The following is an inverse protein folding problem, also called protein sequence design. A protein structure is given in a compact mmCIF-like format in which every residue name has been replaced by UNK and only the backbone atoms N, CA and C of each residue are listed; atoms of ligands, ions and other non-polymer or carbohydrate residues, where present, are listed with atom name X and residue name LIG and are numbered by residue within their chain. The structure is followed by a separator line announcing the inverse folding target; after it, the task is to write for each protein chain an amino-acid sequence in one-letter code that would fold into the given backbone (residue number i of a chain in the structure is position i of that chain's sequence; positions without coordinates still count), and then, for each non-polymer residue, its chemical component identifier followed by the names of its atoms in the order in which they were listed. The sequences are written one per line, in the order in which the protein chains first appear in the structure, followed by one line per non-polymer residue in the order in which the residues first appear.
data_IF_745589866132
#
_entry.id   IF_745589866132
#
_cell.length_a   1.000
_cell.length_b   1.000
_cell.length_c   1.000
_cell.angle_alpha   90.00
_cell.angle_beta   90.00
_cell.angle_gamma   90.00
#
_symmetry.space_group_name_H-M   'P 1'
#
loop_
_entity.id
_entity.type
_entity.pdbx_description
1 polymer ?
#
# COMPACT_ATOMS: atom_id res chain seq x y z
N UNK A 1 5.21 15.38 -34.96
CA UNK A 1 5.71 15.38 -33.47
C UNK A 1 5.87 13.75 -33.48
N UNK A 2 4.53 13.08 -33.94
CA UNK A 2 4.75 11.64 -34.16
C UNK A 2 6.00 11.14 -35.29
N UNK A 3 5.86 11.97 -36.40
CA UNK A 3 6.57 12.28 -37.78
C UNK A 3 8.06 11.53 -37.37
N UNK A 4 8.33 12.17 -36.09
CA UNK A 4 10.06 11.70 -35.95
C UNK A 4 10.24 10.38 -34.71
N UNK A 5 9.49 9.51 -34.72
CA UNK A 5 9.57 8.48 -34.00
C UNK A 5 9.02 7.23 -35.07
N UNK A 6 10.35 6.13 -34.86
CA UNK A 6 9.99 4.78 -35.10
C UNK A 6 9.45 4.23 -34.96
N UNK A 7 8.66 3.10 -35.62
CA UNK A 7 7.79 2.16 -35.48
C UNK A 7 8.20 1.60 -34.22
N UNK A 8 6.76 1.60 -33.30
CA UNK A 8 6.92 0.93 -31.81
C UNK A 8 7.83 1.34 -30.49
N UNK A 9 7.80 2.81 -30.97
CA UNK A 9 8.64 3.67 -30.26
C UNK A 9 7.53 3.42 -28.67
N UNK A 10 8.41 3.63 -27.69
CA UNK A 10 7.77 3.51 -25.89
C UNK A 10 7.97 4.83 -25.59
N UNK A 11 7.16 5.49 -25.10
CA UNK A 11 6.90 6.99 -24.53
C UNK A 11 7.42 6.65 -23.33
N UNK A 12 7.84 6.61 -22.61
CA UNK A 12 8.25 7.20 -20.74
C UNK A 12 7.72 7.85 -20.22
N UNK A 13 6.92 8.28 -19.50
CA UNK A 13 6.08 8.97 -18.02
C UNK A 13 5.28 8.64 -17.46
N UNK A 14 5.55 9.38 -16.17
CA UNK A 14 5.19 9.17 -14.55
C UNK A 14 3.73 8.98 -14.40
N UNK A 15 2.94 9.51 -15.42
CA UNK A 15 1.46 9.34 -15.87
C UNK A 15 1.10 8.97 -17.23
N UNK A 16 2.34 8.13 -18.05
CA UNK A 16 2.32 7.57 -19.18
C UNK A 16 0.68 7.26 -19.51
N UNK A 17 0.23 6.57 -18.42
CA UNK A 17 -1.00 5.81 -18.43
C UNK A 17 -2.33 6.68 -18.67
N UNK A 18 -2.72 7.81 -18.07
CA UNK A 18 -3.36 8.64 -18.48
C UNK A 18 -2.54 9.85 -19.70
N UNK A 19 -1.55 9.93 -20.04
CA UNK A 19 -1.14 10.17 -21.13
C UNK A 19 -1.30 9.36 -22.21
N UNK A 20 -1.28 8.46 -22.43
CA UNK A 20 -2.03 7.70 -23.65
C UNK A 20 -3.33 7.63 -24.27
N UNK A 21 -4.17 7.64 -23.03
CA UNK A 21 -5.45 8.06 -23.05
C UNK A 21 -6.08 9.87 -23.86
N UNK A 22 -4.75 10.51 -23.31
CA UNK A 22 -4.88 11.34 -23.98
C UNK A 22 -4.54 11.74 -25.97
N UNK A 23 -3.58 11.14 -25.85
CA UNK A 23 -3.00 11.17 -27.20
C UNK A 23 -4.35 10.30 -28.07
N UNK A 24 -4.72 9.35 -27.62
CA UNK A 24 -5.30 8.38 -27.92
C UNK A 24 -6.99 9.22 -28.45
N UNK A 25 -7.28 10.34 -27.63
CA UNK A 25 -8.14 11.30 -28.10
C UNK A 25 -8.14 12.45 -28.85
N UNK A 26 -6.82 12.53 -28.87
CA UNK A 26 -5.96 13.63 -29.76
C UNK A 26 -5.98 13.51 -31.20
N UNK A 27 -5.53 14.65 -32.20
CA UNK A 27 -5.70 14.67 -33.37
C UNK A 27 -4.51 13.39 -33.83
N UNK A 28 -3.64 13.37 -32.74
CA UNK A 28 -2.74 12.40 -33.31
C UNK A 28 -2.59 10.75 -32.61
N UNK A 29 -4.11 10.22 -32.62
CA UNK A 29 -4.39 9.02 -32.56
C UNK A 29 -4.11 8.33 -33.75
N UNK A 30 -4.26 8.82 -34.67
CA UNK A 30 -4.11 7.77 -36.09
C UNK A 30 -3.12 7.41 -36.54
N UNK A 31 -1.55 8.43 -36.23
CA UNK A 31 -0.63 7.98 -36.54
C UNK A 31 -0.05 7.47 -35.45
N UNK A 32 -0.43 7.71 -34.12
CA UNK A 32 0.13 6.67 -32.66
C UNK A 32 -0.17 5.48 -32.72
N UNK A 33 -1.09 5.19 -33.60
CA UNK A 33 -1.80 3.71 -33.55
C UNK A 33 -1.03 3.00 -34.62
N UNK A 34 -0.71 3.57 -35.66
CA UNK A 34 -0.45 3.17 -37.01
C UNK A 34 1.24 2.52 -36.66
N UNK A 35 1.71 3.38 -35.85
CA UNK A 35 3.48 3.30 -35.84
C UNK A 35 3.29 2.40 -34.52
N UNK A 36 2.20 1.73 -33.61
CA UNK A 36 1.99 0.86 -32.66
C UNK A 36 3.01 1.38 -31.64
N UNK A 37 3.13 2.81 -31.17
CA UNK A 37 3.35 3.34 -30.25
C UNK A 37 2.57 3.28 -28.91
N UNK A 38 3.30 3.38 -27.84
CA UNK A 38 2.75 3.31 -26.52
C UNK A 38 3.13 3.90 -25.60
N UNK A 39 2.74 4.68 -24.23
CA UNK A 39 2.73 5.60 -23.36
C UNK A 39 3.08 4.38 -22.29
N UNK A 40 3.96 4.65 -21.56
CA UNK A 40 4.46 3.41 -20.75
C UNK A 40 4.82 4.36 -19.35
N UNK A 41 4.57 3.46 -17.56
CA UNK A 41 5.21 4.58 -16.65
C UNK A 41 6.47 4.33 -16.61
N UNK A 42 7.66 4.75 -16.05
CA UNK A 42 8.58 4.42 -15.58
C UNK A 42 9.06 3.47 -14.46
N UNK A 43 9.47 2.47 -14.11
CA UNK A 43 10.08 0.92 -13.14
C UNK A 43 9.62 1.72 -12.07
N UNK A 44 10.02 2.62 -11.61
CA UNK A 44 9.80 3.18 -9.79
C UNK A 44 8.25 4.14 -9.37
N UNK A 45 8.01 4.62 -10.40
CA UNK A 45 6.61 5.09 -10.19
C UNK A 45 5.52 3.98 -10.91
N UNK A 46 5.56 2.93 -11.41
CA UNK A 46 4.68 2.08 -11.66
C UNK A 46 4.11 1.35 -10.72
N UNK A 47 5.25 1.15 -9.76
CA UNK A 47 4.43 0.40 -8.51
C UNK A 47 3.68 1.38 -7.37
N UNK A 48 4.00 2.80 -7.99
CA UNK A 48 3.09 3.42 -6.57
C UNK A 48 1.50 3.79 -7.70
N UNK A 49 1.40 2.83 -9.16
CA UNK A 49 0.13 3.03 -9.41
C UNK A 49 -0.34 2.01 -8.82
N UNK A 50 -2.03 2.15 -9.07
CA UNK A 50 -3.18 0.73 -8.83
C UNK A 50 -2.47 -0.45 -9.65
N UNK A 51 -2.86 -1.86 -8.72
CA UNK A 51 -2.86 -2.80 -10.39
C UNK A 51 -3.04 -3.40 -10.64
N UNK A 52 -4.33 -2.62 -11.70
CA UNK A 52 -4.97 -2.67 -12.59
C UNK A 52 -4.17 -1.61 -13.57
N UNK A 53 -3.43 -0.82 -13.55
CA UNK A 53 -2.44 -0.05 -14.19
C UNK A 53 -1.46 -0.66 -14.36
N UNK A 54 -1.02 -1.55 -13.50
CA UNK A 54 0.14 -2.10 -13.42
C UNK A 54 0.69 -3.15 -14.32
N UNK A 55 -0.61 -4.09 -14.46
CA UNK A 55 -0.94 -5.20 -15.41
C UNK A 55 -1.20 -4.74 -17.03
N UNK A 56 -1.31 -3.37 -17.01
CA UNK A 56 -1.06 -2.81 -18.42
C UNK A 56 0.09 -1.92 -18.67
N UNK A 57 1.12 -1.04 -18.01
CA UNK A 57 1.25 -0.10 -18.36
C UNK A 57 3.00 0.09 -17.32
N UNK A 58 2.91 -1.37 -16.42
CA UNK A 58 4.54 -1.30 -16.24
C UNK A 58 5.62 -1.86 -16.80
N UNK A 59 6.49 -1.07 -16.76
CA UNK A 59 7.46 -2.13 -17.99
C UNK A 59 8.27 -3.22 -18.00
N UNK A 60 8.17 -3.87 -16.78
CA UNK A 60 8.17 -5.56 -16.73
C UNK A 60 7.02 -6.33 -17.49
N UNK A 61 6.05 -6.01 -18.28
CA UNK A 61 5.44 -6.93 -18.51
C UNK A 61 5.21 -6.16 -20.04
N UNK A 62 6.01 -5.30 -20.20
CA UNK A 62 5.90 -4.74 -22.18
C UNK A 62 6.66 -5.09 -22.41
N UNK A 63 6.78 -6.14 -23.98
CA UNK A 63 8.11 -6.53 -24.51
C UNK A 63 8.70 -5.01 -25.13
N UNK A 64 10.03 -5.10 -24.84
CA UNK A 64 10.95 -4.46 -25.86
C UNK A 64 11.42 -2.95 -24.84
N UNK A 65 10.92 -2.90 -23.92
CA UNK A 65 11.69 -2.36 -22.45
C UNK A 65 12.94 -2.50 -22.08
N UNK A 66 13.10 -3.69 -21.70
CA UNK A 66 14.29 -4.21 -21.59
C UNK A 66 14.82 -3.71 -20.17
N UNK A 67 15.70 -3.72 -20.06
CA UNK A 67 16.37 -3.19 -19.04
C UNK A 67 16.35 -1.80 -18.35
N UNK A 68 15.59 -0.92 -19.32
CA UNK A 68 15.55 0.40 -19.23
C UNK A 68 14.71 0.78 -17.50
N UNK A 69 15.50 1.61 -17.00
CA UNK A 69 14.35 2.19 -16.03
C UNK A 69 13.37 3.33 -16.21
N UNK A 70 13.93 3.74 -17.14
CA UNK A 70 13.11 4.73 -17.80
C UNK A 70 12.59 5.92 -16.62
N UNK A 71 14.32 6.25 -15.66
CA UNK A 71 13.99 7.03 -14.84
C UNK A 71 15.36 8.67 -15.59
N UNK A 72 15.37 8.48 -16.83
CA UNK A 72 16.45 9.53 -17.66
C UNK A 72 16.03 11.03 -17.32
N UNK A 73 14.73 11.48 -17.50
CA UNK A 73 14.05 12.68 -16.80
C UNK A 73 15.24 12.96 -15.26
N UNK A 74 14.33 12.43 -14.66
CA UNK A 74 14.31 12.70 -13.22
C UNK A 74 16.30 12.43 -12.44
N UNK A 75 16.97 11.76 -13.75
CA UNK A 75 18.27 12.03 -13.27
C UNK A 75 18.83 13.19 -13.97
N UNK A 76 18.55 13.20 -14.95
CA UNK A 76 18.79 15.25 -15.49
C UNK A 76 18.37 16.09 -14.78
N UNK A 77 16.99 16.19 -14.36
CA UNK A 77 16.98 17.82 -13.35
C UNK A 77 17.40 17.25 -12.11
N UNK A 78 17.92 16.03 -11.69
CA UNK A 78 18.42 15.92 -10.03
C UNK A 78 20.00 16.74 -10.67
N UNK A 79 20.25 16.26 -11.54
CA UNK A 79 22.16 17.29 -11.88
C UNK A 79 21.97 18.11 -12.27
N UNK A 80 20.84 19.27 -12.89
CA UNK A 80 20.77 20.41 -13.30
C UNK A 80 20.53 21.12 -11.67
N UNK A 81 20.60 20.53 -10.85
CA UNK A 81 20.80 21.25 -9.33
C UNK A 81 22.08 21.76 -9.15
N UNK A 82 23.05 21.41 -9.61
CA UNK A 82 24.09 21.53 -9.21
C UNK A 82 24.55 22.94 -10.22
N UNK A 83 23.20 23.63 -11.16
CA UNK A 83 23.44 24.35 -11.49
C UNK A 83 23.03 25.96 -10.69
N UNK A 84 22.58 25.46 -9.09
CA UNK A 84 21.67 26.61 -8.71
C UNK A 84 22.71 27.35 -7.81
N UNK A 85 23.60 26.71 -7.65
CA UNK A 85 25.19 28.07 -6.80
C UNK A 85 25.67 28.97 -7.87
N UNK A 86 25.72 28.23 -8.95
CA UNK A 86 26.52 29.53 -10.47
C UNK A 86 25.37 30.36 -10.91
N UNK A 87 23.84 29.66 -10.85
CA UNK A 87 23.07 31.04 -11.57
C UNK A 87 22.10 32.24 -10.61
N UNK A 88 22.48 32.01 -9.23
CA UNK A 88 21.95 32.24 -8.28
C UNK A 88 22.19 33.48 -8.30
N UNK A 89 23.18 34.54 -8.69
CA UNK A 89 23.23 35.72 -8.58
C UNK A 89 23.60 36.14 -9.80
N UNK A 90 23.90 35.57 -11.05
CA UNK A 90 23.93 36.52 -12.37
C UNK A 90 22.64 37.09 -12.75
N UNK A 91 23.26 37.68 -13.94
CA UNK A 91 21.71 37.94 -14.66
C UNK A 91 20.80 37.28 -15.62
N UNK A 92 19.43 36.93 -15.71
CA UNK A 92 18.73 36.57 -16.28
C UNK A 92 19.07 35.68 -17.80
N UNK A 93 19.85 36.79 -18.30
CA UNK A 93 20.85 35.99 -19.64
C UNK A 93 21.79 35.44 -19.53
N UNK A 94 22.58 35.75 -18.65
CA UNK A 94 23.60 34.50 -18.39
C UNK A 94 23.00 32.89 -17.66
N UNK A 95 22.16 32.93 -16.86
CA UNK A 95 21.13 32.70 -16.61
C UNK A 95 20.72 31.50 -17.34
N UNK A 96 20.24 32.10 -18.51
CA UNK A 96 19.56 31.17 -19.21
C UNK A 96 21.05 30.40 -20.41
N UNK A 97 22.40 31.47 -20.64
CA UNK A 97 23.20 30.36 -21.41
C UNK A 97 23.75 29.84 -20.25
N UNK A 98 24.26 29.51 -18.86
CA UNK A 98 24.40 28.56 -18.58
C UNK A 98 23.89 27.28 -18.24
N UNK A 99 22.39 27.73 -18.35
CA UNK A 99 21.17 26.18 -18.11
C UNK A 99 21.48 25.75 -20.10
N UNK A 100 21.52 26.48 -21.25
CA UNK A 100 21.25 25.99 -22.12
C UNK A 100 22.87 25.10 -22.61
N UNK A 101 24.14 26.09 -21.86
CA UNK A 101 25.20 25.38 -22.10
C UNK A 101 25.40 23.92 -21.52
N UNK A 102 25.02 23.85 -20.00
CA UNK A 102 24.60 22.76 -19.16
C UNK A 102 23.78 21.62 -19.81
N UNK A 103 22.94 21.50 -20.62
CA UNK A 103 22.20 20.47 -21.22
C UNK A 103 22.92 20.55 -22.53
N UNK A 104 23.59 21.25 -23.11
CA UNK A 104 24.19 20.93 -24.43
C UNK A 104 25.37 19.72 -23.85
N UNK A 105 26.63 20.25 -22.49
CA UNK A 105 27.52 19.26 -22.40
C UNK A 105 26.62 17.91 -21.83
N UNK A 106 25.76 17.53 -20.85
CA UNK A 106 25.28 16.88 -20.47
C UNK A 106 24.94 16.16 -21.77
N UNK A 107 24.40 16.76 -22.79
CA UNK A 107 23.91 15.45 -23.68
C UNK A 107 25.38 14.86 -24.69
N UNK A 108 26.22 15.66 -24.52
CA UNK A 108 27.66 15.70 -25.03
C UNK A 108 28.29 13.94 -24.12
N UNK A 109 28.45 14.19 -23.21
CA UNK A 109 28.29 13.39 -21.86
C UNK A 109 27.64 12.33 -22.25
N UNK A 110 26.30 12.24 -22.16
CA UNK A 110 25.28 11.07 -22.28
C UNK A 110 25.79 10.45 -23.69
N UNK A 111 25.97 11.07 -24.73
CA UNK A 111 26.40 10.54 -26.16
C UNK A 111 27.60 9.71 -25.99
N UNK A 112 28.29 10.36 -25.37
CA UNK A 112 29.75 9.84 -25.51
C UNK A 112 30.15 8.13 -24.17
N UNK A 113 29.03 8.00 -23.58
CA UNK A 113 28.95 7.34 -22.50
C UNK A 113 27.88 6.03 -22.85
N UNK A 114 26.94 6.41 -24.02
CA UNK A 114 25.73 5.64 -24.10
C UNK A 114 26.58 4.26 -24.71
N UNK A 115 28.03 3.84 -25.63
CA UNK A 115 28.29 2.83 -25.92
C UNK A 115 28.23 1.85 -24.91
N UNK A 116 29.24 2.26 -23.88
CA UNK A 116 29.41 1.59 -22.19
C UNK A 116 28.03 1.37 -21.59
N UNK A 117 27.05 2.25 -21.75
CA UNK A 117 26.00 1.70 -21.03
C UNK A 117 25.12 0.89 -21.65
N UNK A 118 25.29 0.87 -23.24
CA UNK A 118 24.32 -0.31 -23.97
C UNK A 118 25.45 -2.23 -23.90
N UNK A 119 26.63 -1.65 -23.57
CA UNK A 119 27.61 -2.88 -23.40
C UNK A 119 27.44 -3.32 -22.47
N UNK A 120 27.30 -2.45 -21.03
CA UNK A 120 27.29 -2.90 -19.86
C UNK A 120 25.35 -3.53 -19.65
N UNK A 121 24.82 -2.79 -20.37
CA UNK A 121 23.36 -3.64 -20.12
C UNK A 121 23.31 -5.28 -20.84
N UNK A 122 23.49 -5.07 -21.80
CA UNK A 122 23.94 -6.50 -22.62
C UNK A 122 24.31 -7.61 -21.71
N UNK A 123 25.84 -7.14 -21.48
CA UNK A 123 26.50 -8.25 -20.24
C UNK A 123 25.85 -8.33 -19.52
N UNK A 124 24.94 -7.51 -18.46
CA UNK A 124 23.56 -8.00 -17.18
C UNK A 124 22.61 -8.97 -17.88
N UNK A 125 22.00 -8.26 -19.02
CA UNK A 125 21.35 -9.29 -19.47
C UNK A 125 21.70 -10.59 -19.93
N UNK A 126 22.71 -11.12 -20.34
CA UNK A 126 22.97 -12.25 -20.12
C UNK A 126 23.55 -12.80 -18.81
N UNK A 127 23.97 -12.34 -18.26
CA UNK A 127 24.36 -12.79 -17.09
C UNK A 127 22.72 -13.32 -15.76
N UNK A 128 21.75 -12.57 -16.43
CA UNK A 128 20.39 -12.42 -15.50
C UNK A 128 20.07 -13.96 -16.30
N UNK A 129 20.25 -13.84 -17.96
CA UNK A 129 19.45 -14.98 -18.35
C UNK A 129 20.35 -15.98 -18.06
N UNK A 130 21.68 -16.35 -17.91
CA UNK A 130 22.43 -17.42 -17.34
C UNK A 130 21.98 -17.82 -15.74
N UNK A 131 21.95 -16.52 -15.08
CA UNK A 131 22.07 -17.20 -13.50
C UNK A 131 20.17 -17.51 -13.40
N UNK A 132 19.68 -16.59 -13.46
CA UNK A 132 18.30 -16.25 -12.78
C UNK A 132 16.90 -17.37 -14.14
N UNK A 133 17.82 -17.78 -15.01
CA UNK A 133 16.53 -18.90 -15.69
C UNK A 133 17.10 -20.47 -15.01
N UNK A 134 17.89 -20.34 -14.40
CA UNK A 134 17.94 -21.63 -13.48
C UNK A 134 17.13 -21.87 -12.54
N UNK A 135 16.79 -20.91 -11.72
CA UNK A 135 16.03 -20.56 -10.26
C UNK A 135 14.82 -20.52 -10.49
N UNK A 136 14.15 -20.00 -12.04
CA UNK A 136 13.11 -19.71 -13.07
C UNK A 136 12.34 -21.10 -12.55
N UNK A 137 13.66 -22.22 -13.81
CA UNK A 137 13.18 -23.52 -14.17
C UNK A 137 13.43 -24.29 -13.36
N UNK A 138 13.93 -24.44 -11.87
CA UNK A 138 13.86 -24.99 -10.87
C UNK A 138 12.94 -24.85 -10.28
N UNK A 139 12.02 -23.62 -10.03
CA UNK A 139 11.20 -23.05 -8.87
C UNK A 139 9.99 -23.96 -10.27
N UNK A 140 9.78 -23.60 -11.24
CA UNK A 140 8.75 -24.13 -12.17
C UNK A 140 8.88 -25.75 -12.04
N UNK A 141 9.66 -25.89 -12.28
CA UNK A 141 9.73 -27.78 -12.08
C UNK A 141 8.93 -28.53 -10.80
N UNK A 142 9.46 -27.54 -9.65
CA UNK A 142 9.23 -28.22 -7.89
C UNK A 142 7.92 -27.84 -8.02
N UNK A 143 7.41 -26.35 -8.35
CA UNK A 143 5.74 -26.39 -8.77
C UNK A 143 5.17 -26.81 -9.41
N UNK A 144 5.33 -27.84 -10.53
CA UNK A 144 4.50 -28.47 -11.29
C UNK A 144 4.31 -27.36 -12.40
N UNK A 145 4.69 -26.68 -12.69
CA UNK A 145 4.11 -24.85 -13.44
C UNK A 145 4.52 -25.27 -14.86
N UNK A 146 3.81 -25.13 -15.82
CA UNK A 146 4.56 -25.08 -17.18
C UNK A 146 4.59 -23.56 -17.28
N UNK A 147 5.73 -22.95 -18.71
CA UNK A 147 5.54 -21.38 -18.94
C UNK A 147 4.19 -20.89 -19.59
N UNK A 148 3.67 -22.03 -20.15
CA UNK A 148 2.11 -21.56 -20.92
C UNK A 148 1.31 -20.82 -19.52
N UNK A 149 1.27 -21.54 -18.58
CA UNK A 149 0.45 -21.04 -17.19
C UNK A 149 1.24 -19.61 -17.03
N UNK A 150 2.28 -19.27 -16.92
CA UNK A 150 2.91 -18.31 -16.47
C UNK A 150 1.95 -16.57 -17.25
N UNK A 151 1.76 -17.18 -18.51
CA UNK A 151 1.09 -16.07 -19.37
C UNK A 151 -0.57 -16.07 -19.51
N UNK A 152 -1.15 -17.43 -19.34
CA UNK A 152 -2.13 -17.79 -18.77
C UNK A 152 -2.50 -16.50 -17.72
N UNK A 153 -1.70 -16.98 -16.26
CA UNK A 153 -2.00 -16.27 -15.04
C UNK A 153 -2.10 -14.54 -15.48
N UNK A 154 -1.02 -14.36 -16.18
CA UNK A 154 -0.72 -12.62 -16.11
C UNK A 154 -2.12 -12.15 -17.28
N UNK A 155 -2.59 -13.05 -18.19
CA UNK A 155 -3.97 -12.93 -18.91
C UNK A 155 -5.58 -12.99 -17.57
N UNK A 156 -5.07 -13.77 -16.81
CA UNK A 156 -5.93 -13.93 -15.55
C UNK A 156 -6.09 -12.77 -14.87
N UNK A 157 -5.08 -12.37 -14.20
CA UNK A 157 -4.96 -11.49 -13.53
C UNK A 157 -5.24 -10.26 -13.93
N UNK A 158 -5.12 -9.90 -15.20
CA UNK A 158 -5.19 -8.47 -15.69
C UNK A 158 -6.64 -8.86 -15.74
N UNK A 159 -7.47 -9.51 -16.72
CA UNK A 159 -8.91 -10.01 -16.22
C UNK A 159 -9.44 -9.50 -14.82
N UNK A 160 -9.17 -10.52 -14.19
CA UNK A 160 -9.55 -10.68 -12.50
C UNK A 160 -9.38 -8.94 -12.12
N UNK A 161 -8.14 -8.05 -12.41
CA UNK A 161 -8.14 -6.43 -12.14
C UNK A 161 -9.18 -5.59 -13.07
N UNK A 162 -9.40 -6.11 -13.97
CA UNK A 162 -10.16 -5.23 -14.76
C UNK A 162 -11.54 -5.52 -15.06
N UNK A 163 -11.61 -6.59 -14.19
CA UNK A 163 -13.72 -7.20 -13.98
C UNK A 163 -14.11 -7.04 -12.21
N UNK A 164 -12.74 -6.31 -11.55
CA UNK A 164 -13.19 -6.13 -10.45
C UNK A 164 -13.95 -4.80 -9.40
N UNK A 165 -15.00 -5.34 -9.94
CA UNK A 165 -15.80 -4.47 -9.52
C UNK A 165 -15.93 -3.78 -8.14
N UNK A 166 -16.30 -2.03 -8.16
CA UNK A 166 -16.49 -1.74 -6.83
C UNK A 166 -17.44 -2.83 -6.36
N UNK A 167 -17.14 -3.40 -4.82
CA UNK A 167 -17.90 -4.10 -3.96
C UNK A 167 -19.58 -3.43 -4.07
N UNK A 168 -20.03 -4.47 -3.95
CA UNK A 168 -21.79 -4.14 -4.19
C UNK A 168 -22.08 -3.48 -3.27
N UNK A 169 -22.66 -2.68 -3.13
CA UNK A 169 -23.13 -1.16 -2.17
C UNK A 169 -23.84 -2.20 -0.99
N UNK A 170 -24.83 -3.27 -1.68
CA UNK A 170 -25.10 -3.96 -0.28
C UNK A 170 -24.22 -4.73 0.41
N UNK A 171 -23.08 -4.88 -0.12
CA UNK A 171 -22.10 -5.93 0.83
C UNK A 171 -21.62 -4.96 1.39
N UNK A 172 -21.48 -3.46 1.20
CA UNK A 172 -20.69 -2.48 1.75
C UNK A 172 -21.11 -2.48 3.17
N UNK A 173 -22.69 -1.76 3.21
CA UNK A 173 -23.62 -1.67 3.61
C UNK A 173 -23.62 -3.10 5.25
N UNK A 174 -23.74 -3.99 4.32
CA UNK A 174 -24.00 -5.21 5.24
C UNK A 174 -22.40 -5.73 6.23
N UNK A 175 -21.70 -5.38 5.67
CA UNK A 175 -20.11 -5.45 5.88
C UNK A 175 -20.29 -4.28 7.19
N UNK A 176 -20.61 -3.04 7.34
CA UNK A 176 -20.59 -2.37 8.12
C UNK A 176 -21.32 -2.22 9.04
N UNK A 177 -22.99 -2.83 8.72
CA UNK A 177 -23.88 -3.28 10.07
C UNK A 177 -22.94 -4.45 11.05
N UNK A 178 -22.84 -5.42 10.30
CA UNK A 178 -22.25 -7.01 10.85
C UNK A 178 -21.14 -6.06 11.47
N UNK A 179 -20.00 -5.37 11.13
CA UNK A 179 -19.06 -4.53 12.06
C UNK A 179 -19.58 -3.88 13.37
N UNK A 180 -20.26 -3.08 12.75
CA UNK A 180 -20.98 -2.43 14.10
C UNK A 180 -22.05 -3.68 15.10
N UNK A 181 -22.26 -4.39 14.63
CA UNK A 181 -23.10 -4.78 15.24
C UNK A 181 -21.68 -5.75 16.23
N UNK A 182 -20.91 -6.53 15.78
CA UNK A 182 -19.48 -7.06 16.53
C UNK A 182 -19.35 -5.92 17.55
N UNK A 183 -18.71 -4.51 17.22
CA UNK A 183 -19.00 -3.74 18.17
C UNK A 183 -19.98 -3.55 19.33
N UNK A 184 -20.61 -3.55 19.23
CA UNK A 184 -21.87 -3.42 19.89
C UNK A 184 -22.15 -4.65 20.75
N UNK A 185 -21.97 -5.29 20.55
CA UNK A 185 -22.09 -6.81 21.62
C UNK A 185 -20.65 -7.21 22.33
N UNK A 186 -19.67 -6.73 21.53
CA UNK A 186 -18.46 -6.30 23.14
C UNK A 186 -18.76 -5.33 23.56
N UNK A 187 -19.18 -4.17 23.17
CA UNK A 187 -19.32 -3.15 24.32
C UNK A 187 -20.62 -3.31 25.35
N UNK A 188 -21.23 -4.18 24.96
CA UNK A 188 -22.33 -4.64 25.83
C UNK A 188 -21.65 -5.58 27.04
N UNK A 189 -20.97 -6.60 26.22
CA UNK A 189 -20.25 -7.86 27.74
C UNK A 189 -19.24 -6.81 28.25
N UNK A 190 -18.68 -5.63 28.14
CA UNK A 190 -17.75 -4.89 28.57
C UNK A 190 -18.76 -4.16 29.68
N UNK A 191 -19.88 -3.52 29.46
CA UNK A 191 -20.78 -2.63 30.49
C UNK A 191 -21.17 -3.79 31.30
N UNK A 192 -21.60 -4.75 31.14
CA UNK A 192 -21.45 -6.07 32.15
C UNK A 192 -20.70 -6.69 32.63
N UNK A 193 -19.19 -6.30 32.44
CA UNK A 193 -18.35 -6.66 33.59
C UNK A 193 -17.48 -5.77 34.52
N UNK A 194 -17.58 -4.31 33.65
CA UNK A 194 -17.08 -2.85 34.57
C UNK A 194 -18.51 -2.74 35.48
N UNK A 195 -19.50 -2.89 34.94
CA UNK A 195 -20.66 -2.51 36.36
C UNK A 195 -20.40 -3.74 37.29
N UNK A 196 -19.92 -5.57 36.66
CA UNK A 196 -19.40 -5.52 38.33
C UNK A 196 -18.82 -5.56 38.80
N UNK A 197 -17.09 -5.00 37.95
CA UNK A 197 -16.33 -4.54 39.11
C UNK A 197 -16.59 -3.26 39.71
N UNK A 198 -17.47 -2.57 39.06
CA UNK A 198 -17.71 -1.44 39.72
C UNK A 198 -18.88 -1.44 41.24
N UNK A 199 -19.56 -2.25 41.24
CA UNK A 199 -20.31 -2.91 42.39
C UNK A 199 -19.89 -3.58 43.52
N UNK A 200 -18.34 -3.91 43.16
CA UNK A 200 -17.78 -5.54 44.08
C UNK A 200 -16.46 -4.42 44.59
N UNK A 201 -16.09 -3.39 43.75
CA UNK A 201 -15.27 -1.99 44.06
C UNK A 201 -15.47 -1.30 45.62
N UNK A 202 -16.67 -1.58 46.57
CA UNK A 202 -17.25 -1.46 47.72
C UNK A 202 -17.15 -2.87 48.84
N UNK A 203 -16.15 -2.96 49.45
CA UNK A 203 -16.34 -4.08 50.33
C UNK A 203 -17.25 -4.96 50.79
N UNK A 204 -17.39 -5.77 51.21
CA UNK A 204 -19.08 -5.97 51.62
C UNK A 204 -18.92 -6.87 52.66
N UNK A 205 -18.19 -6.17 53.95
CA UNK A 205 -17.87 -6.13 55.46
C UNK A 205 -17.67 -4.60 55.25
N UNK A 206 -17.52 -3.57 54.33
CA UNK A 206 -17.92 -2.14 54.95
C UNK A 206 -17.88 -1.84 55.95
N UNK A 207 -16.95 -1.62 56.98
CA UNK A 207 -17.85 -1.00 58.33
C UNK A 207 -17.05 0.35 58.24
N UNK A 208 -17.72 1.20 58.62
CA UNK A 208 -17.22 2.90 58.99
C UNK A 208 -16.15 3.07 59.66
N UNK A 209 -14.85 2.90 59.34
CA UNK A 209 -14.09 3.41 60.35
C UNK A 209 -13.70 4.62 60.14
N UNK A 210 -13.63 5.00 61.45
CA UNK A 210 -13.71 6.98 61.90
C UNK A 210 -12.06 6.94 61.56
N UNK A 211 -11.49 8.00 61.00
CA UNK A 211 -10.20 8.50 60.19
C UNK A 211 -9.05 8.47 61.54
N UNK A 212 -9.04 7.77 62.53
CA UNK A 212 -7.95 7.73 63.22
C UNK A 212 -7.01 6.29 63.17
N UNK A 213 -7.18 5.41 62.00
CA UNK A 213 -6.18 4.51 62.27
C UNK A 213 -6.12 3.35 60.75
N UNK A 214 -4.86 4.25 59.93
CA UNK A 214 -4.66 3.56 58.67
C UNK A 214 -4.16 3.99 57.61
N UNK A 215 -2.75 3.70 57.18
CA UNK A 215 -1.99 4.20 55.64
C UNK A 215 -2.75 4.01 54.54
N UNK A 216 -4.11 4.67 54.49
CA UNK A 216 -4.74 4.13 53.51
C UNK A 216 -5.04 5.84 52.54
N UNK A 217 -4.59 5.72 51.28
CA UNK A 217 -4.30 6.92 50.64
C UNK A 217 -5.69 7.12 49.72
N UNK A 218 -6.72 7.95 51.01
CA UNK A 218 -7.92 8.54 50.15
C UNK A 218 -7.72 9.48 48.74
N UNK A 219 -6.85 9.57 48.15
CA UNK A 219 -6.80 10.21 47.04
C UNK A 219 -6.77 9.07 45.92
N UNK A 220 -5.67 8.00 46.23
CA UNK A 220 -6.00 6.89 45.43
C UNK A 220 -7.06 6.26 45.62
N UNK A 221 -8.00 5.67 46.55
CA UNK A 221 -9.21 4.99 46.44
C UNK A 221 -10.40 6.32 45.71
N UNK A 222 -9.73 7.61 45.84
CA UNK A 222 -11.11 8.11 45.32
C UNK A 222 -11.07 8.42 43.77
N UNK A 223 -9.26 7.85 43.62
CA UNK A 223 -9.32 8.57 42.05
C UNK A 223 -9.30 7.07 41.06
N UNK A 224 -9.25 6.14 41.89
CA UNK A 224 -9.76 4.41 41.18
C UNK A 224 -11.30 4.76 41.09
N UNK A 225 -12.17 4.77 42.34
CA UNK A 225 -13.75 4.62 41.99
C UNK A 225 -14.04 5.86 40.98
N UNK A 226 -13.63 6.69 41.32
CA UNK A 226 -13.70 7.84 40.05
C UNK A 226 -13.36 7.31 38.27
N UNK A 227 -12.44 6.44 38.29
CA UNK A 227 -11.97 6.06 36.48
C UNK A 227 -12.89 4.92 36.72
N UNK A 228 -13.45 4.38 37.21
CA UNK A 228 -14.54 2.86 36.94
C UNK A 228 -15.69 3.82 36.68
N UNK A 229 -15.92 4.62 37.23
CA UNK A 229 -17.29 5.36 37.51
C UNK A 229 -17.48 5.97 35.63
N UNK A 230 -16.18 6.82 35.17
CA UNK A 230 -15.71 7.82 34.26
C UNK A 230 -16.12 6.44 33.23
N UNK A 231 -15.14 5.38 33.64
CA UNK A 231 -15.29 4.11 32.69
C UNK A 231 -16.82 3.58 32.30
N UNK A 232 -17.34 3.29 33.05
CA UNK A 232 -18.50 2.96 32.92
C UNK A 232 -19.83 3.81 32.28
N UNK A 233 -20.08 5.24 32.54
CA UNK A 233 -20.46 5.95 31.75
C UNK A 233 -20.08 6.40 30.75
N UNK A 234 -19.04 6.23 30.24
CA UNK A 234 -18.15 6.48 28.86
C UNK A 234 -18.69 4.99 28.01
N UNK A 235 -18.96 3.63 28.36
CA UNK A 235 -19.47 2.31 27.56
C UNK A 235 -20.90 2.53 27.39
N UNK A 236 -21.95 2.90 28.81
CA UNK A 236 -23.08 3.02 29.02
C UNK A 236 -23.43 4.28 27.19
N UNK A 237 -22.88 5.05 27.68
CA UNK A 237 -23.19 6.31 26.54
C UNK A 237 -22.80 5.71 25.12
N UNK A 238 -21.44 5.06 24.88
CA UNK A 238 -21.01 4.33 23.47
C UNK A 238 -21.90 3.39 23.27
N UNK A 239 -22.45 2.16 23.89
CA UNK A 239 -23.49 1.71 23.57
C UNK A 239 -25.13 2.05 23.17
N UNK A 240 -25.62 3.50 23.73
CA UNK A 240 -26.90 4.27 23.58
C UNK A 240 -26.39 4.39 22.03
N UNK A 241 -25.47 5.19 21.79
CA UNK A 241 -24.96 5.76 20.46
C UNK A 241 -24.52 4.47 19.34
N UNK A 242 -24.04 3.05 19.80
CA UNK A 242 -24.04 2.31 18.74
C UNK A 242 -25.17 1.60 18.40
N UNK A 243 -26.45 1.29 19.37
CA UNK A 243 -27.59 1.31 19.54
C UNK A 243 -28.27 1.80 18.27
N UNK A 244 -28.55 3.71 18.40
CA UNK A 244 -28.88 4.00 17.76
C UNK A 244 -28.60 3.82 16.43
N UNK A 245 -27.35 4.14 16.08
CA UNK A 245 -26.50 3.89 14.67
C UNK A 245 -26.91 2.30 13.87
N UNK A 246 -27.14 1.29 14.56
CA UNK A 246 -27.75 0.34 14.10
C UNK A 246 -29.47 0.15 13.76
N UNK A 247 -29.87 0.87 14.42
CA UNK A 247 -31.68 1.25 14.25
C UNK A 247 -31.67 1.89 12.87
N UNK A 248 -30.92 2.79 12.91
CA UNK A 248 -30.93 3.60 11.53
C UNK A 248 -30.20 3.01 10.22
N UNK A 249 -29.35 2.10 10.44
CA UNK A 249 -29.20 1.19 9.33
C UNK A 249 -30.17 0.19 9.18
N UNK A 250 -30.72 -0.24 10.34
CA UNK A 250 -31.77 -1.51 9.91
C UNK A 250 -32.81 -0.66 9.27
N UNK A 251 -33.12 0.53 9.20
CA UNK A 251 -34.34 1.48 8.55
C UNK A 251 -34.19 1.27 7.08
N UNK A 252 -32.75 2.07 6.91
CA UNK A 252 -32.16 2.21 5.59
C UNK A 252 -31.82 0.34 4.92
N UNK A 253 -31.73 -0.39 5.46
CA UNK A 253 -31.39 -1.50 4.64
C UNK A 253 -32.71 -2.54 4.79
N UNK A 254 -33.75 -1.96 5.10
CA UNK A 254 -35.23 -2.50 5.31
C UNK A 254 -34.81 -3.55 6.18
N UNK A 255 -34.12 -4.12 7.20
CA UNK A 255 -33.98 -5.15 8.08
C UNK A 255 -35.48 -4.93 9.01
N UNK A 256 -35.85 -5.70 9.28
CA UNK A 256 -37.08 -6.04 10.06
C UNK A 256 -36.75 -6.83 11.55
N UNK A 257 -35.34 -7.29 11.62
CA UNK A 257 -34.84 -8.27 12.63
C UNK A 257 -33.30 -8.19 13.14
N UNK A 258 -33.01 -7.45 13.51
CA UNK A 258 -31.36 -7.41 13.87
C UNK A 258 -31.20 -9.17 13.55
N UNK A 259 -30.14 -8.99 13.14
CA UNK A 259 -29.35 -10.35 12.36
C UNK A 259 -28.87 -10.53 13.65
N UNK A 260 -28.64 -11.98 13.85
CA UNK A 260 -28.32 -12.88 15.01
C UNK A 260 -27.54 -13.60 14.66
N UNK A 261 -25.95 -14.25 15.48
CA UNK A 261 -24.92 -14.80 15.35
C UNK A 261 -25.40 -16.16 14.66
N UNK A 262 -26.45 -16.67 14.54
CA UNK A 262 -26.96 -17.79 13.92
C UNK A 262 -27.43 -17.42 12.27
N UNK A 263 -27.83 -16.38 12.02
CA UNK A 263 -28.57 -15.97 11.10
C UNK A 263 -27.76 -16.48 9.86
N UNK A 264 -27.84 -16.70 8.81
CA UNK A 264 -27.06 -17.56 7.67
C UNK A 264 -26.69 -16.08 6.33
N UNK A 265 -27.43 -14.76 6.91
CA UNK A 265 -26.56 -13.50 6.56
C UNK A 265 -25.62 -12.69 7.03
N UNK A 266 -25.58 -13.01 8.75
CA UNK A 266 -24.58 -12.61 9.54
C UNK A 266 -23.51 -13.29 9.32
N UNK A 267 -23.90 -14.59 9.04
CA UNK A 267 -22.77 -15.93 9.00
C UNK A 267 -21.95 -15.90 7.75
N UNK A 268 -22.68 -15.36 6.99
CA UNK A 268 -21.79 -15.44 5.49
C UNK A 268 -21.07 -13.83 5.38
N UNK A 269 -21.83 -12.68 5.65
CA UNK A 269 -21.12 -11.31 5.57
C UNK A 269 -20.07 -11.46 6.75
N UNK A 270 -20.24 -12.29 8.39
CA UNK A 270 -18.82 -12.42 8.98
C UNK A 270 -17.82 -12.82 8.19
N UNK A 271 -17.79 -14.08 7.11
CA UNK A 271 -16.98 -14.64 6.69
C UNK A 271 -16.31 -14.05 5.66
N UNK A 272 -17.41 -12.95 4.99
CA UNK A 272 -16.95 -11.76 4.19
C UNK A 272 -15.79 -11.09 4.38
N UNK A 273 -16.54 -10.39 5.75
CA UNK A 273 -15.37 -9.58 6.35
C UNK A 273 -13.98 -9.91 7.36
N UNK A 274 -14.00 -11.41 7.81
CA UNK A 274 -12.78 -11.58 7.99
C UNK A 274 -12.25 -12.27 6.70
N UNK A 275 -12.53 -12.56 5.28
CA UNK A 275 -12.00 -12.34 4.22
C UNK A 275 -10.61 -11.45 3.74
N UNK A 276 -11.78 -10.33 3.74
CA UNK A 276 -11.54 -8.68 3.49
C UNK A 276 -10.17 -8.01 4.55
N UNK A 277 -10.26 -8.78 5.89
CA UNK A 277 -9.30 -8.36 6.85
C UNK A 277 -8.33 -8.93 6.21
N UNK A 278 -8.24 -10.18 5.87
CA UNK A 278 -7.25 -10.92 5.56
C UNK A 278 -6.66 -10.37 4.35
N UNK A 279 -7.35 -10.28 3.53
CA UNK A 279 -6.45 -9.40 2.31
C UNK A 279 -6.10 -8.21 2.45
N UNK A 280 -6.56 -7.15 3.18
CA UNK A 280 -6.08 -6.34 3.73
C UNK A 280 -4.73 -6.72 4.75
N UNK A 281 -4.63 -6.96 5.50
CA UNK A 281 -3.18 -7.86 5.88
C UNK A 281 -2.44 -8.23 5.49
N UNK A 282 -2.49 -8.83 4.08
CA UNK A 282 -1.77 -9.18 3.72
C UNK A 282 -1.22 -8.28 2.39
N UNK A 283 -2.31 -7.47 1.97
CA UNK A 283 -1.91 -6.70 1.26
C UNK A 283 -0.85 -5.26 1.21
N UNK A 284 -1.50 -4.81 3.11
CA UNK A 284 -0.27 -4.17 3.26
C UNK A 284 0.99 -4.34 4.35
N UNK A 285 0.93 -5.81 4.39
CA UNK A 285 2.56 -6.46 4.29
C UNK A 285 3.16 -6.84 3.42
N UNK A 286 2.58 -6.61 2.14
CA UNK A 286 3.28 -7.19 0.85
C UNK A 286 4.07 -5.81 0.54
N UNK A 287 2.92 -4.71 0.70
CA UNK A 287 3.19 -3.43 0.44
C UNK A 287 4.86 -2.77 0.97
N UNK A 288 4.82 -3.12 2.54
CA UNK A 288 5.56 -2.65 3.51
C UNK A 288 7.29 -3.32 2.85
N UNK A 289 6.98 -4.96 2.80
CA UNK A 289 7.85 -5.50 2.20
C UNK A 289 8.99 -4.93 0.71
N UNK A 290 7.91 -4.98 -0.33
CA UNK A 290 8.02 -3.86 -1.33
C UNK A 290 9.02 -2.58 -1.06
N UNK A 291 8.15 -1.71 -0.37
CA UNK A 291 8.24 -0.52 0.33
C UNK A 291 10.20 -0.63 0.82
N UNK A 292 10.19 -1.86 1.80
CA UNK A 292 11.46 -2.27 2.44
C UNK A 292 12.79 -2.57 1.59
N UNK A 293 12.31 -3.29 0.08
CA UNK A 293 13.55 -4.02 -0.96
C UNK A 293 13.79 -2.19 -1.53
N UNK A 294 13.13 -1.41 -1.65
CA UNK A 294 13.11 0.04 -2.28
C UNK A 294 14.47 0.51 -1.65
N UNK A 295 14.10 1.04 -0.18
CA UNK A 295 14.81 1.34 0.95
C UNK A 295 15.86 1.04 1.10
N UNK A 296 16.39 -0.49 0.61
CA UNK A 296 17.29 -1.60 0.83
C UNK A 296 18.49 -1.10 -0.02
N UNK A 297 17.65 -1.12 -1.29
CA UNK A 297 18.64 -0.45 -3.12
C UNK A 297 19.11 0.61 -2.60
N UNK A 298 17.96 1.86 -2.19
CA UNK A 298 18.40 3.32 -2.31
C UNK A 298 20.03 3.54 -1.38
N UNK A 299 19.70 2.67 -0.48
CA UNK A 299 21.19 2.95 0.52
C UNK A 299 22.35 2.17 -0.20
N UNK A 300 22.23 0.97 -0.98
CA UNK A 300 23.30 0.60 -2.04
C UNK A 300 23.74 1.64 -2.43
N UNK A 301 23.28 2.54 -3.17
CA UNK A 301 23.23 3.48 -4.42
C UNK A 301 24.72 3.96 -4.14
N UNK A 302 25.80 4.62 -4.72
CA UNK A 302 26.90 5.30 -4.35
C UNK A 302 26.64 6.62 -4.75
N UNK A 303 27.13 7.86 -3.98
CA UNK A 303 26.87 8.91 -4.15
C UNK A 303 25.47 9.40 -3.03
N UNK A 304 25.09 8.57 -2.17
CA UNK A 304 24.39 9.48 -1.47
C UNK A 304 24.89 10.02 -0.12
N UNK A 305 24.26 11.62 -0.08
CA UNK A 305 25.06 12.21 0.82
C UNK A 305 24.25 11.73 2.01
N UNK A 306 25.56 12.08 3.09
CA UNK A 306 25.50 11.87 4.70
C UNK A 306 24.58 11.52 5.34
N UNK A 307 23.29 12.44 4.95
CA UNK A 307 22.08 13.13 6.02
C UNK A 307 21.28 12.50 5.01
N UNK A 308 21.20 11.86 3.89
CA UNK A 308 20.08 11.24 2.94
C UNK A 308 20.08 9.61 3.42
N UNK A 309 21.35 9.10 3.77
CA UNK A 309 22.06 7.74 4.37
C UNK A 309 21.66 7.81 5.84
N UNK A 310 21.48 8.48 6.97
CA UNK A 310 20.85 8.22 8.20
C UNK A 310 19.19 8.58 8.37
N UNK A 311 18.74 9.35 7.23
CA UNK A 311 17.26 9.21 7.02
C UNK A 311 16.86 8.14 6.42
N UNK A 312 17.96 7.37 5.51
CA UNK A 312 17.28 5.54 5.14
C UNK A 312 17.18 4.97 6.07
N UNK A 313 18.15 4.71 7.12
CA UNK A 313 18.62 3.76 7.59
C UNK A 313 17.89 3.97 9.00
N UNK A 314 17.25 5.41 9.53
CA UNK A 314 15.67 5.41 10.38
C UNK A 314 14.28 5.10 9.36
N UNK A 315 14.22 5.14 8.82
CA UNK A 315 12.97 4.57 7.84
C UNK A 315 13.28 3.35 7.85
N UNK A 316 13.98 3.07 7.37
CA UNK A 316 14.76 1.62 7.75
C UNK A 316 13.77 0.42 8.94
N UNK A 317 14.89 1.32 9.81
CA UNK A 317 14.13 0.72 11.62
C UNK A 317 12.69 0.98 11.71
N UNK A 318 12.69 1.81 11.31
CA UNK A 318 11.25 1.80 11.29
C UNK A 318 9.98 0.93 10.40
N UNK A 319 10.35 1.10 9.54
CA UNK A 319 9.80 -0.41 8.69
C UNK A 319 10.34 -1.84 8.52
N UNK A 320 11.22 -2.24 9.97
CA UNK A 320 10.80 -3.30 10.73
C UNK A 320 10.31 -3.26 11.70
N UNK A 321 9.83 -2.48 12.08
CA UNK A 321 8.87 -2.75 13.49
C UNK A 321 7.46 -2.64 12.53
N UNK A 322 7.38 -1.90 11.36
CA UNK A 322 5.73 -2.01 10.98
C UNK A 322 5.71 -3.57 10.00
N UNK A 323 6.42 -4.25 9.64
CA UNK A 323 6.57 -5.05 9.28
C UNK A 323 6.52 -6.46 10.08
N UNK A 324 6.83 -6.38 11.16
CA UNK A 324 6.62 -6.79 12.64
C UNK A 324 5.27 -7.64 13.31
N UNK A 325 4.78 -6.05 12.88
CA UNK A 325 3.40 -5.55 13.01
C UNK A 325 2.32 -6.32 12.20
N UNK A 326 2.58 -5.99 10.94
CA UNK A 326 1.86 -6.14 9.65
C UNK A 326 1.98 -7.82 9.64
N UNK A 327 2.67 -8.60 10.01
CA UNK A 327 3.11 -9.97 10.35
C UNK A 327 2.60 -10.26 11.14
N UNK A 328 2.29 -9.84 12.43
CA UNK A 328 1.18 -9.77 13.60
C UNK A 328 0.09 -9.93 12.74
N UNK A 329 -0.56 -9.38 12.57
CA UNK A 329 -2.05 -8.65 11.94
C UNK A 329 -2.67 -9.71 10.83
N UNK A 330 -1.29 -9.97 9.90
CA UNK A 330 -1.42 -11.28 8.71
C UNK A 330 -2.03 -12.25 9.53
N UNK A 331 -1.09 -12.99 10.66
CA UNK A 331 -1.02 -14.29 11.81
C UNK A 331 -2.45 -14.48 12.18
N UNK A 332 -2.81 -13.76 12.64
CA UNK A 332 -3.81 -12.90 13.04
C UNK A 332 -5.18 -13.48 12.60
N UNK A 333 -5.28 -12.53 10.94
CA UNK A 333 -6.25 -13.18 10.35
C UNK A 333 -6.69 -13.82 9.56
N UNK A 334 -5.31 -14.60 9.51
CA UNK A 334 -4.91 -15.79 8.71
C UNK A 334 -6.16 -17.07 9.53
N UNK A 335 -5.53 -17.05 10.90
CA UNK A 335 -6.53 -17.97 11.29
C UNK A 335 -7.57 -17.91 11.26
N UNK A 336 -8.28 -16.36 11.54
CA UNK A 336 -9.99 -16.59 11.51
C UNK A 336 -10.43 -16.81 9.73
N UNK A 337 -10.04 -16.80 9.06
CA UNK A 337 -10.27 -17.30 7.74
C UNK A 337 -10.41 -19.14 7.89
N UNK A 338 -11.68 -19.21 6.98
CA UNK A 338 -11.94 -21.15 6.77
C UNK A 338 -11.88 -21.69 5.63
N UNK A 339 -10.76 -22.15 5.11
CA UNK A 339 -10.25 -23.18 5.72
C UNK A 339 -8.60 -21.80 6.32
N UNK A 340 -7.97 -21.98 7.62
CA UNK A 340 -7.34 -21.22 8.17
C UNK A 340 -6.21 -21.04 7.10
N UNK A 341 -4.99 -19.96 6.54
CA UNK A 341 -4.20 -20.04 6.12
C UNK A 341 -3.18 -20.18 6.90
N UNK A 342 -1.42 -20.53 6.42
CA UNK A 342 -0.34 -20.73 6.96
C UNK A 342 -0.15 -19.47 7.33
N UNK A 343 0.70 -19.41 8.81
CA UNK A 343 1.41 -18.30 9.75
C UNK A 343 2.96 -17.51 8.65
N UNK A 344 3.21 -16.93 8.83
CA UNK A 344 4.20 -16.22 8.25
C UNK A 344 5.52 -16.02 9.48
#
# INVERSE_FOLDING_TARGET
MVDVLEDRSLGHYDIGCGFEETIKRSSLSPEWQQLLCCMIINTFHGYTHNYACQTKNHPNIIEGTDLEDSETFEHVFSASNSLAPVTRYVSAYRRHVYIDEYFHQWDDEKYVSLSTMIYNNYIQALNIIEMESIAVVESMQSLDVKKEDLVQWHAEEHCYFQTLRQEPLWDVYAVAYVEKLQEWQSICAQVETDAGLFLTSIPSDYTFISLTAGNVDYYAEVSHTQKLETRRRYLEERECTLLHDLLAMEVQMNISQRWQLTDDKYVKTAKYVAMCTYHHALNNLQQLVVQRLFELHKLNLSQTAYRARTHIVKSLQARCKAIRHAVKAYNTAALTIDPPRPML
#
